data_IF_611138968841
#
_entry.id   IF_611138968841
#
_cell.length_a   1.000
_cell.length_b   1.000
_cell.length_c   1.000
_cell.angle_alpha   90.00
_cell.angle_beta   90.00
_cell.angle_gamma   90.00
#
_symmetry.space_group_name_H-M   'P 1'
#
loop_
_entity.id
_entity.type
_entity.pdbx_description
1 polymer ?
#
# COMPACT_ATOMS: atom_id res chain seq x y z
N UNK A 1 49.43 15.18 5.58
CA UNK A 1 48.19 14.88 5.40
C UNK A 1 47.07 14.37 6.53
N UNK A 2 47.36 14.24 7.68
CA UNK A 2 46.87 13.70 8.91
C UNK A 2 46.55 14.99 9.25
N UNK A 3 47.24 15.94 9.86
CA UNK A 3 46.54 17.27 10.40
C UNK A 3 45.60 18.44 10.11
N UNK A 4 45.17 18.19 8.82
CA UNK A 4 44.01 18.77 7.78
C UNK A 4 42.88 17.89 7.81
N UNK A 5 42.89 16.55 8.27
CA UNK A 5 41.87 15.69 8.29
C UNK A 5 41.35 16.02 9.76
N UNK A 6 42.66 16.04 11.17
CA UNK A 6 41.43 16.52 12.28
C UNK A 6 41.22 17.22 12.02
N UNK A 7 41.47 18.78 11.81
CA UNK A 7 40.89 20.01 11.92
C UNK A 7 39.66 19.97 11.05
N UNK A 8 39.29 19.29 9.81
CA UNK A 8 38.14 18.97 9.36
C UNK A 8 36.92 18.46 10.23
N UNK A 9 37.43 17.29 10.65
CA UNK A 9 36.50 17.05 12.42
C UNK A 9 36.42 17.24 13.07
N UNK A 10 37.37 18.37 13.69
CA UNK A 10 36.94 19.14 14.90
C UNK A 10 35.90 20.37 14.43
N UNK A 11 36.12 21.06 12.83
CA UNK A 11 34.83 21.91 12.57
C UNK A 11 33.87 21.01 12.49
N UNK A 12 33.44 20.08 11.96
CA UNK A 12 32.61 19.12 11.65
C UNK A 12 31.61 19.18 12.88
N UNK A 13 32.38 18.53 13.81
CA UNK A 13 32.14 17.92 15.28
C UNK A 13 31.77 19.35 16.21
N UNK A 14 32.15 20.84 15.56
CA UNK A 14 31.43 22.46 16.28
C UNK A 14 29.87 22.20 15.42
N UNK A 15 30.30 22.12 14.13
CA UNK A 15 28.94 22.65 13.26
C UNK A 15 27.86 21.60 14.12
N UNK A 16 28.02 20.39 14.06
CA UNK A 16 26.93 19.46 14.69
C UNK A 16 26.68 19.77 16.29
N UNK A 17 27.57 20.02 16.80
CA UNK A 17 27.08 20.39 18.50
C UNK A 17 26.10 21.98 18.51
N UNK A 18 26.29 23.09 17.71
CA UNK A 18 25.64 24.01 16.97
C UNK A 18 24.05 23.91 16.88
N UNK A 19 24.22 22.88 15.96
CA UNK A 19 22.92 22.24 15.24
C UNK A 19 21.71 21.91 16.45
N UNK A 20 22.24 20.74 17.38
CA UNK A 20 21.98 20.22 18.13
C UNK A 20 21.30 21.26 18.97
N UNK A 21 22.32 22.22 19.81
CA UNK A 21 21.84 23.34 20.90
C UNK A 21 20.45 23.84 20.11
N UNK A 22 20.35 24.62 18.58
CA UNK A 22 19.32 24.99 18.11
C UNK A 22 18.25 24.19 18.11
N UNK A 23 18.58 23.16 18.20
CA UNK A 23 17.13 22.16 18.13
C UNK A 23 16.42 22.03 19.49
N UNK A 24 17.84 21.82 20.36
CA UNK A 24 17.08 21.80 21.99
C UNK A 24 16.54 23.23 22.38
N UNK A 25 16.75 25.13 21.92
CA UNK A 25 16.27 25.65 22.07
C UNK A 25 14.62 25.73 21.08
N UNK A 26 14.30 25.49 20.23
CA UNK A 26 13.58 25.20 19.19
C UNK A 26 12.30 24.29 20.14
N UNK A 27 12.32 22.95 20.58
CA UNK A 27 11.65 21.86 21.33
C UNK A 27 11.72 22.80 22.92
N UNK A 28 12.52 23.27 23.48
CA UNK A 28 12.33 24.35 24.57
C UNK A 28 11.28 25.54 24.35
N UNK A 29 11.22 26.38 22.98
CA UNK A 29 10.02 27.19 22.87
C UNK A 29 9.69 26.48 22.49
N UNK A 30 8.74 25.31 22.21
CA UNK A 30 7.40 24.71 22.56
C UNK A 30 6.99 24.06 23.61
N UNK A 31 7.66 23.84 24.11
CA UNK A 31 6.88 23.44 25.62
C UNK A 31 6.85 24.89 26.09
N UNK A 32 6.88 26.09 26.03
CA UNK A 32 6.93 27.13 26.98
C UNK A 32 6.18 27.69 26.35
N UNK A 33 5.04 27.26 24.90
CA UNK A 33 4.10 28.16 24.28
C UNK A 33 2.86 27.29 24.48
N UNK A 34 3.14 26.12 25.19
CA UNK A 34 1.50 25.17 25.29
C UNK A 34 1.10 25.64 26.42
N UNK A 35 -0.05 26.65 27.15
CA UNK A 35 -0.36 26.79 28.04
C UNK A 35 -1.74 25.16 28.69
N UNK A 36 -0.85 24.90 29.53
CA UNK A 36 -1.47 23.54 30.14
C UNK A 36 -2.87 24.41 30.60
N UNK A 37 -4.08 24.74 29.91
CA UNK A 37 -5.33 24.69 30.32
C UNK A 37 -5.83 23.41 30.99
N UNK A 38 -5.57 23.01 32.27
CA UNK A 38 -6.37 22.28 33.11
C UNK A 38 -7.69 21.98 33.05
N UNK A 39 -8.27 20.88 32.58
CA UNK A 39 -9.48 20.88 33.28
C UNK A 39 -10.24 19.73 31.73
N UNK A 40 -10.00 18.57 31.38
CA UNK A 40 -10.08 17.82 30.75
C UNK A 40 -8.83 16.59 30.44
N UNK A 41 -8.88 15.81 31.98
CA UNK A 41 -8.13 14.37 32.52
C UNK A 41 -9.16 13.72 31.15
N UNK A 42 -8.64 13.18 30.48
CA UNK A 42 -9.07 11.79 29.11
C UNK A 42 -8.44 11.01 29.77
N UNK A 43 -8.82 10.12 30.85
CA UNK A 43 -8.30 8.94 31.03
C UNK A 43 -7.74 7.78 30.60
N UNK A 44 -6.37 7.82 30.27
CA UNK A 44 -6.38 6.54 28.86
C UNK A 44 -5.77 5.32 29.13
N UNK A 45 -5.56 5.07 30.54
CA UNK A 45 -5.12 3.91 31.22
C UNK A 45 -6.09 3.03 31.85
N UNK A 46 -7.07 2.19 31.62
CA UNK A 46 -7.53 1.05 32.35
C UNK A 46 -7.90 0.10 31.23
N UNK A 47 -6.70 -0.99 30.94
CA UNK A 47 -7.33 -2.42 30.46
C UNK A 47 -7.70 -3.07 31.17
N UNK A 48 -8.88 -3.47 31.26
CA UNK A 48 -9.26 -4.72 32.24
C UNK A 48 -8.66 -6.17 31.82
N UNK A 49 -7.58 -6.36 33.32
CA UNK A 49 -6.93 -7.71 32.77
C UNK A 49 -7.95 -8.91 32.83
N UNK A 50 -8.24 -9.72 31.62
CA UNK A 50 -8.90 -10.89 31.52
C UNK A 50 -8.23 -11.82 32.79
N UNK A 51 -9.58 -12.05 34.02
CA UNK A 51 -8.97 -12.92 35.20
C UNK A 51 -10.15 -14.55 34.06
N UNK A 52 -9.20 -15.47 33.91
CA UNK A 52 -9.73 -17.06 33.78
C UNK A 52 -11.53 -17.21 33.60
N UNK A 53 -11.65 -17.57 32.55
CA UNK A 53 -12.70 -18.56 32.38
C UNK A 53 -12.35 -19.96 31.37
N UNK A 54 -11.34 -20.74 32.31
CA UNK A 54 -11.51 -22.62 31.55
C UNK A 54 -12.99 -22.84 32.00
N UNK A 55 -13.49 -23.72 31.02
CA UNK A 55 -13.74 -24.78 31.00
C UNK A 55 -14.60 -25.62 29.77
N UNK A 56 -14.04 -26.21 28.87
CA UNK A 56 -14.32 -27.67 27.95
C UNK A 56 -15.67 -27.29 27.94
N UNK A 57 -15.65 -27.18 26.44
CA UNK A 57 -16.77 -28.35 25.61
C UNK A 57 -16.55 -28.59 24.56
N UNK A 58 -15.84 -29.83 23.97
CA UNK A 58 -15.56 -30.59 22.43
C UNK A 58 -17.06 -30.51 21.91
N UNK A 59 -17.25 -29.89 20.71
CA UNK A 59 -18.10 -30.34 19.58
C UNK A 59 -17.93 -29.77 17.81
N UNK A 60 -17.77 -30.18 17.13
CA UNK A 60 -18.37 -30.18 15.93
C UNK A 60 -17.05 -28.95 14.40
N UNK A 61 -16.43 -29.73 14.17
CA UNK A 61 -16.01 -28.76 13.04
C UNK A 61 -17.40 -28.79 11.73
N UNK A 62 -18.06 -27.54 12.12
CA UNK A 62 -18.75 -27.21 11.30
C UNK A 62 -18.12 -26.35 9.65
N UNK A 63 -17.91 -26.77 8.79
CA UNK A 63 -17.81 -26.16 7.68
C UNK A 63 -18.25 -24.65 7.95
N UNK A 64 -18.53 -23.53 8.09
CA UNK A 64 -19.25 -22.15 7.63
C UNK A 64 -19.18 -22.38 6.29
N UNK A 65 -20.41 -22.78 5.57
CA UNK A 65 -21.22 -22.45 4.54
C UNK A 65 -19.78 -20.42 4.50
N UNK A 66 -19.92 -20.58 3.21
CA UNK A 66 -19.12 -19.35 2.30
C UNK A 66 -20.27 -17.98 2.28
N UNK A 67 -21.64 -18.59 2.54
CA UNK A 67 -22.69 -17.06 2.63
C UNK A 67 -22.69 -16.65 4.17
N UNK A 68 -21.87 -16.88 5.03
CA UNK A 68 -21.86 -15.96 5.44
C UNK A 68 -20.73 -15.28 6.16
N UNK A 69 -19.70 -15.00 4.98
CA UNK A 69 -18.48 -14.49 5.29
C UNK A 69 -19.07 -12.95 4.49
N UNK A 70 -20.23 -13.02 3.75
CA UNK A 70 -20.42 -12.15 3.05
C UNK A 70 -20.90 -10.69 3.59
N UNK A 71 -21.17 -10.30 4.96
CA UNK A 71 -20.96 -9.37 5.54
C UNK A 71 -19.93 -8.33 5.85
N UNK A 72 -19.04 -8.96 5.55
CA UNK A 72 -17.62 -7.64 5.69
C UNK A 72 -17.89 -6.66 4.84
N UNK A 73 -17.28 -5.24 5.04
CA UNK A 73 -17.27 -4.28 4.67
C UNK A 73 -16.71 -4.19 3.34
N UNK A 74 -17.83 -4.21 2.12
CA UNK A 74 -17.75 -4.65 0.82
C UNK A 74 -16.88 -3.53 0.31
N UNK A 75 -16.10 -2.43 0.72
CA UNK A 75 -16.12 -1.37 0.12
C UNK A 75 -14.51 -1.32 -0.54
N UNK A 76 -13.25 -2.40 -0.41
CA UNK A 76 -11.95 -2.18 -1.02
C UNK A 76 -11.45 -3.44 -1.01
N UNK A 77 -11.86 -4.69 0.43
CA UNK A 77 -11.78 -6.41 -0.25
C UNK A 77 -12.58 -6.58 -1.78
N UNK A 78 -12.97 -6.11 -2.36
CA UNK A 78 -13.47 -6.31 -4.10
C UNK A 78 -12.96 -5.86 -5.26
N UNK A 79 -12.48 -4.96 -4.86
CA UNK A 79 -11.48 -4.28 -5.92
C UNK A 79 -9.88 -5.05 -6.44
N UNK A 80 -10.68 -5.54 -7.88
CA UNK A 80 -9.42 -6.53 -8.04
C UNK A 80 -7.57 -6.05 -8.25
N UNK A 81 -7.67 -4.81 -7.45
CA UNK A 81 -6.55 -4.75 -7.69
C UNK A 81 -6.30 -4.17 -6.19
N UNK A 82 -5.48 -4.13 -5.56
CA UNK A 82 -4.80 -3.80 -4.42
C UNK A 82 -4.57 -2.43 -3.81
N UNK A 83 -3.97 -2.17 -4.82
CA UNK A 83 -3.22 -0.63 -5.61
C UNK A 83 -3.91 0.07 -6.76
N UNK A 84 -3.70 1.43 -6.33
CA UNK A 84 -4.50 2.20 -7.71
C UNK A 84 -2.89 2.46 -8.52
N UNK A 85 -3.10 2.61 -9.53
CA UNK A 85 -1.48 3.14 -10.41
C UNK A 85 -1.41 4.30 -10.53
N UNK A 86 -0.26 5.37 -10.69
CA UNK A 86 0.12 6.33 -10.86
C UNK A 86 0.88 6.35 -12.05
N UNK A 87 0.95 6.87 -13.10
CA UNK A 87 1.93 6.70 -14.62
C UNK A 87 2.56 7.80 -14.54
N UNK A 88 2.44 8.32 -13.77
CA UNK A 88 3.51 10.33 -13.61
C UNK A 88 3.06 10.38 -12.47
N UNK A 89 4.33 10.98 -11.11
CA UNK A 89 4.75 10.69 -10.14
C UNK A 89 4.17 12.07 -9.64
N UNK A 90 4.13 13.35 -10.47
CA UNK A 90 3.48 14.64 -10.26
C UNK A 90 2.94 15.60 -11.70
N UNK A 91 2.16 16.37 -11.72
CA UNK A 91 2.01 16.79 -12.73
C UNK A 91 2.18 18.33 -12.47
N UNK A 92 2.88 19.10 -13.41
CA UNK A 92 3.56 20.93 -13.60
C UNK A 92 2.38 21.52 -13.25
N UNK A 93 2.56 22.28 -12.17
CA UNK A 93 1.81 23.56 -11.66
C UNK A 93 1.38 24.38 -12.79
N UNK A 94 0.03 24.25 -12.87
CA UNK A 94 -0.89 25.40 -13.52
C UNK A 94 -0.22 27.14 -13.79
N UNK A 95 -0.06 27.28 -11.91
CA UNK A 95 0.33 28.56 -11.57
C UNK A 95 1.67 28.69 -11.89
N UNK A 96 2.22 29.90 -12.21
CA UNK A 96 3.46 30.30 -12.35
C UNK A 96 4.07 30.18 -11.27
N UNK A 97 5.43 29.89 -11.24
CA UNK A 97 6.27 29.65 -9.84
C UNK A 97 5.61 28.55 -8.74
N UNK A 98 4.48 27.98 -9.12
CA UNK A 98 3.69 26.97 -8.37
C UNK A 98 4.99 25.47 -8.41
N UNK A 99 4.48 24.94 -7.30
CA UNK A 99 5.10 23.40 -7.05
C UNK A 99 4.46 22.47 -7.89
N UNK A 100 5.12 21.39 -8.70
CA UNK A 100 4.36 20.65 -8.71
C UNK A 100 3.49 19.57 -8.11
N UNK A 101 2.13 18.99 -8.75
CA UNK A 101 1.27 18.15 -8.08
C UNK A 101 1.83 16.64 -7.84
N UNK A 102 2.21 16.49 -6.52
CA UNK A 102 2.41 14.92 -6.61
C UNK A 102 1.24 14.51 -6.42
N UNK A 103 1.07 13.12 -7.77
CA UNK A 103 0.27 12.21 -7.60
C UNK A 103 0.59 10.51 -7.39
N UNK A 104 2.15 10.77 -6.76
CA UNK A 104 2.06 9.46 -6.40
C UNK A 104 1.84 9.51 -4.96
N UNK A 105 0.62 9.99 -4.61
CA UNK A 105 0.16 9.95 -2.94
C UNK A 105 -0.51 8.76 -2.19
N UNK A 106 -1.08 7.66 -3.35
CA UNK A 106 -1.60 7.00 -3.03
C UNK A 106 -1.21 5.55 -2.69
N UNK A 107 -0.09 4.93 -3.14
CA UNK A 107 0.08 3.59 -2.87
C UNK A 107 0.93 2.72 -1.96
N UNK A 108 1.43 2.01 -1.61
CA UNK A 108 1.82 1.42 -0.22
C UNK A 108 3.06 2.41 0.56
N UNK A 109 3.19 2.54 1.72
CA UNK A 109 4.53 3.38 2.50
C UNK A 109 5.01 1.89 3.62
N UNK A 110 5.74 2.29 4.46
CA UNK A 110 5.78 1.27 5.45
C UNK A 110 4.86 1.18 6.61
N UNK A 111 4.01 2.37 6.94
CA UNK A 111 3.18 2.37 7.56
C UNK A 111 1.65 1.77 7.00
N UNK A 112 1.42 2.31 5.61
CA UNK A 112 0.13 1.91 4.97
C UNK A 112 0.19 1.30 3.84
N UNK A 113 -0.77 0.43 3.71
CA UNK A 113 -1.12 -0.50 2.37
C UNK A 113 -1.70 0.72 1.17
N UNK A 114 -2.29 2.19 1.82
CA UNK A 114 -2.72 3.13 1.18
C UNK A 114 -2.10 4.33 1.19
N UNK A 115 -1.35 5.19 1.73
CA UNK A 115 -1.09 6.39 2.43
C UNK A 115 -2.55 6.95 2.42
N UNK A 116 -2.72 7.32 1.23
CA UNK A 116 -4.53 8.56 0.74
C UNK A 116 -5.40 8.18 2.39
N UNK A 117 -5.75 6.98 2.32
CA UNK A 117 -6.75 6.04 3.15
C UNK A 117 -6.41 6.01 4.42
N UNK A 118 -5.16 5.99 4.29
CA UNK A 118 -4.67 5.92 6.22
C UNK A 118 -5.38 4.12 6.60
N UNK A 119 -5.10 3.43 5.34
CA UNK A 119 -5.58 1.64 5.75
C UNK A 119 -4.05 1.05 6.51
N UNK A 120 -3.73 0.83 7.80
CA UNK A 120 -2.40 0.51 8.29
C UNK A 120 -1.63 -0.93 7.35
N UNK A 121 -0.82 -1.34 7.36
CA UNK A 121 -0.19 -2.67 7.78
C UNK A 121 -0.60 -3.69 9.63
N UNK A 122 -0.31 -4.46 9.29
CA UNK A 122 -0.21 -4.63 10.82
C UNK A 122 1.39 -4.44 10.76
N UNK A 123 2.36 -4.73 10.73
CA UNK A 123 3.49 -4.24 10.71
C UNK A 123 4.13 -3.39 9.84
N UNK A 124 5.16 -3.13 10.15
CA UNK A 124 6.12 -1.85 9.17
C UNK A 124 6.49 -2.92 8.34
N UNK A 125 6.50 -1.79 7.27
CA UNK A 125 7.24 -2.98 5.73
C UNK A 125 6.71 -3.91 5.20
N UNK A 126 5.18 -3.73 5.56
CA UNK A 126 4.32 -4.75 5.17
C UNK A 126 3.73 -5.46 5.57
N UNK A 127 2.92 -6.57 4.84
CA UNK A 127 2.62 -8.05 5.39
C UNK A 127 2.58 -8.64 4.42
N UNK A 128 2.97 -10.33 4.28
CA UNK A 128 3.00 -10.85 4.08
C UNK A 128 2.88 -12.58 4.39
N UNK A 129 2.48 -13.28 3.61
CA UNK A 129 2.20 -14.72 3.63
C UNK A 129 3.37 -15.43 3.23
N UNK A 130 3.89 -16.71 4.05
CA UNK A 130 4.78 -17.68 3.12
C UNK A 130 4.18 -18.35 2.44
N UNK A 131 4.85 -19.21 2.25
CA UNK A 131 4.56 -21.04 1.19
C UNK A 131 3.66 -21.75 2.53
N UNK A 132 3.55 -21.65 3.48
CA UNK A 132 2.85 -22.04 5.02
C UNK A 132 1.86 -22.24 5.31
N UNK A 133 1.34 -20.74 4.41
CA UNK A 133 0.09 -19.67 5.20
C UNK A 133 0.90 -18.73 6.18
N UNK A 134 1.76 -18.48 6.62
CA UNK A 134 2.66 -18.17 8.18
C UNK A 134 2.46 -16.95 8.03
N UNK A 135 1.81 -16.13 8.56
CA UNK A 135 2.29 -14.16 8.53
C UNK A 135 3.37 -14.20 8.96
N UNK A 136 4.24 -13.20 8.04
CA UNK A 136 5.57 -13.12 7.97
C UNK A 136 6.60 -13.98 8.11
N UNK A 137 6.18 -15.40 7.86
CA UNK A 137 6.82 -16.81 8.24
C UNK A 137 7.93 -16.66 6.87
N UNK A 138 8.93 -17.82 6.97
CA UNK A 138 10.22 -17.42 6.73
C UNK A 138 10.26 -18.00 5.61
N UNK A 139 9.28 -19.26 4.88
CA UNK A 139 9.26 -20.55 4.11
C UNK A 139 9.02 -19.39 2.49
N UNK A 140 10.22 -18.82 1.93
CA UNK A 140 9.42 -18.11 0.36
C UNK A 140 8.78 -18.85 -0.45
N UNK A 141 7.72 -18.33 -1.12
CA UNK A 141 7.00 -19.39 -2.28
C UNK A 141 7.83 -19.84 -3.40
N UNK A 142 9.15 -19.00 -3.58
CA UNK A 142 10.01 -18.78 -4.64
C UNK A 142 11.14 -18.43 -4.21
N UNK A 143 12.11 -18.83 -5.01
CA UNK A 143 13.54 -18.60 -4.61
C UNK A 143 14.56 -18.36 -5.50
N UNK A 144 15.27 -17.59 -6.05
CA UNK A 144 16.14 -17.35 -7.49
C UNK A 144 17.53 -16.70 -6.84
N UNK A 145 18.40 -17.31 -7.35
CA UNK A 145 19.79 -16.57 -7.32
C UNK A 145 20.13 -15.38 -8.10
N UNK A 146 20.15 -14.53 -7.74
CA UNK A 146 20.65 -13.23 -8.59
C UNK A 146 21.97 -13.21 -8.93
N UNK A 147 22.71 -13.76 -9.46
CA UNK A 147 24.18 -13.55 -9.69
C UNK A 147 24.82 -13.90 -11.39
N UNK A 148 23.39 -13.50 -12.17
CA UNK A 148 24.17 -13.21 -13.64
C UNK A 148 25.09 -12.27 -13.78
N UNK A 149 24.98 -11.18 -12.59
CA UNK A 149 25.74 -9.90 -12.93
C UNK A 149 26.42 -9.61 -11.87
N UNK A 150 27.85 -8.80 -11.82
CA UNK A 150 28.06 -7.90 -10.30
C UNK A 150 28.61 -7.11 -10.74
N UNK A 151 28.79 -5.59 -10.03
CA UNK A 151 28.59 -4.28 -9.76
C UNK A 151 27.13 -3.36 -10.06
N UNK A 152 27.30 -2.11 -9.81
CA UNK A 152 26.38 -1.50 -9.32
C UNK A 152 25.77 -0.69 -10.79
N UNK A 153 26.62 -0.84 -11.64
CA UNK A 153 25.71 -0.95 -13.08
C UNK A 153 25.24 -1.78 -13.78
N UNK A 154 25.60 -2.72 -13.29
CA UNK A 154 25.21 -4.49 -14.12
C UNK A 154 24.10 -4.44 -14.13
N UNK A 155 23.56 -4.78 -15.23
CA UNK A 155 22.22 -5.12 -15.67
C UNK A 155 21.57 -6.39 -16.25
N UNK A 156 20.78 -7.16 -15.60
CA UNK A 156 20.53 -8.89 -16.19
C UNK A 156 19.08 -8.87 -15.62
N UNK A 157 18.19 -9.49 -16.74
CA UNK A 157 16.79 -10.09 -16.49
C UNK A 157 16.33 -11.12 -16.16
N UNK A 158 16.20 -11.23 -14.97
CA UNK A 158 15.85 -12.89 -13.92
C UNK A 158 14.51 -13.44 -14.40
N UNK A 159 14.61 -14.39 -14.42
CA UNK A 159 12.94 -14.98 -14.78
C UNK A 159 13.10 -15.79 -13.05
N UNK A 160 11.76 -15.70 -12.36
CA UNK A 160 11.25 -16.30 -11.48
C UNK A 160 10.05 -17.49 -11.32
N UNK A 161 10.18 -18.38 -11.13
CA UNK A 161 9.15 -19.42 -11.25
C UNK A 161 7.79 -18.93 -9.93
N UNK A 162 7.45 -18.86 -9.92
CA UNK A 162 6.04 -18.61 -8.94
C UNK A 162 4.60 -19.23 -9.16
N UNK A 163 4.95 -20.30 -9.64
CA UNK A 163 3.44 -21.10 -9.99
C UNK A 163 2.63 -21.25 -9.07
N UNK A 164 3.32 -21.84 -8.05
CA UNK A 164 2.60 -22.26 -7.00
C UNK A 164 2.15 -21.01 -5.92
N UNK A 165 2.50 -19.74 -5.57
CA UNK A 165 2.45 -18.49 -5.38
C UNK A 165 0.70 -18.35 -6.31
N UNK A 166 1.24 -18.03 -7.28
CA UNK A 166 0.14 -17.74 -8.03
C UNK A 166 -1.27 -19.21 -8.34
N UNK A 167 -1.14 -20.19 -8.38
CA UNK A 167 -1.84 -20.64 -8.26
C UNK A 167 -2.63 -20.63 -6.79
N UNK A 168 -1.58 -20.79 -5.86
CA UNK A 168 -2.28 -19.54 -4.50
C UNK A 168 -2.77 -18.81 -4.14
N UNK A 169 -2.80 -17.68 -5.08
CA UNK A 169 -3.65 -16.62 -5.50
C UNK A 169 -5.00 -17.07 -5.62
N UNK A 170 -4.82 -17.42 -6.88
CA UNK A 170 -6.25 -18.06 -7.54
C UNK A 170 -7.14 -18.52 -6.68
N UNK A 171 -6.89 -19.91 -6.27
CA UNK A 171 -7.10 -20.77 -5.11
C UNK A 171 -8.34 -19.78 -4.14
N UNK A 172 -7.48 -18.45 -3.79
CA UNK A 172 -7.89 -18.34 -2.33
C UNK A 172 -8.38 -16.71 -2.43
N UNK A 173 -8.96 -16.20 -4.08
CA UNK A 173 -9.26 -14.75 -4.14
C UNK A 173 -8.29 -13.60 -3.89
N UNK A 174 -7.08 -14.13 -3.56
CA UNK A 174 -6.06 -12.98 -3.15
C UNK A 174 -5.75 -12.62 -4.14
N UNK A 175 -5.41 -10.98 -4.01
CA UNK A 175 -4.56 -9.80 -4.75
C UNK A 175 -2.95 -10.40 -5.69
N UNK A 176 -3.21 -10.32 -6.65
CA UNK A 176 -1.80 -11.17 -7.07
C UNK A 176 -0.95 -9.82 -7.19
N UNK A 177 -0.22 -9.65 -5.89
CA UNK A 177 0.94 -8.81 -5.02
C UNK A 177 1.15 -9.53 -4.32
N UNK A 178 2.93 -9.56 -4.61
CA UNK A 178 4.08 -10.24 -4.04
C UNK A 178 4.95 -9.05 -3.73
N UNK A 179 5.90 -9.73 -2.68
CA UNK A 179 6.85 -9.16 -2.00
C UNK A 179 8.07 -9.65 -2.53
N UNK A 180 8.89 -9.15 -2.73
CA UNK A 180 10.36 -9.37 -3.23
C UNK A 180 11.47 -8.87 -2.05
N UNK A 181 12.12 -9.82 -1.82
CA UNK A 181 13.22 -9.93 -1.02
C UNK A 181 14.72 -10.31 -1.69
N UNK A 182 15.30 -9.42 -1.58
CA UNK A 182 16.48 -9.80 -1.86
C UNK A 182 17.66 -10.14 -0.56
N UNK A 183 18.20 -11.11 -0.43
CA UNK A 183 18.66 -12.02 0.95
C UNK A 183 20.64 -11.90 0.28
N UNK A 184 21.02 -11.66 1.48
CA UNK A 184 22.90 -11.65 0.70
C UNK A 184 23.73 -10.38 0.39
N UNK A 185 22.54 -9.91 -0.69
CA UNK A 185 23.36 -8.23 -0.86
C UNK A 185 21.66 -7.61 -1.30
N UNK A 186 22.25 -6.24 -1.06
CA UNK A 186 21.49 -5.14 -1.65
C UNK A 186 20.91 -5.99 -3.40
N UNK A 187 19.38 -5.07 -3.74
CA UNK A 187 19.38 -5.03 -5.62
C UNK A 187 18.46 -4.15 -5.73
N UNK A 188 18.38 -3.56 -6.61
CA UNK A 188 17.56 -2.73 -7.22
C UNK A 188 16.84 -2.89 -8.38
N UNK A 189 15.47 -2.89 -8.49
CA UNK A 189 15.23 -3.45 -9.54
C UNK A 189 14.49 -2.31 -10.87
N UNK A 190 14.18 -2.93 -12.15
CA UNK A 190 13.05 -2.07 -12.71
C UNK A 190 12.15 -1.65 -12.27
N UNK A 191 12.01 -0.15 -11.80
CA UNK A 191 10.30 0.33 -11.44
C UNK A 191 9.38 0.60 -12.37
N UNK A 192 8.21 1.24 -12.06
CA UNK A 192 6.99 1.00 -12.45
C UNK A 192 7.17 2.05 -13.89
N UNK A 193 7.62 3.09 -13.22
CA UNK A 193 7.76 4.29 -14.70
C UNK A 193 9.00 3.65 -15.49
N UNK A 194 9.40 2.11 -15.62
CA UNK A 194 10.52 1.55 -16.43
C UNK A 194 9.94 0.97 -17.86
N UNK A 195 10.53 1.00 -18.92
CA UNK A 195 10.23 0.26 -20.20
C UNK A 195 10.55 -1.34 -19.56
N UNK A 196 10.96 -1.46 -18.84
CA UNK A 196 11.86 -2.92 -18.31
C UNK A 196 11.19 -2.95 -17.24
N UNK A 197 9.71 -2.50 -16.59
CA UNK A 197 8.91 -2.67 -15.46
C UNK A 197 8.61 -3.86 -15.96
N UNK A 198 8.89 -4.93 -14.27
CA UNK A 198 8.68 -6.76 -13.99
C UNK A 198 7.15 -6.64 -14.60
N UNK A 199 7.03 -8.52 -15.43
CA UNK A 199 5.59 -8.63 -15.89
C UNK A 199 5.62 -9.82 -15.60
N UNK A 200 4.16 -10.54 -15.58
CA UNK A 200 3.82 -11.82 -15.01
C UNK A 200 3.59 -12.71 -16.38
N UNK A 201 4.48 -13.43 -17.15
CA UNK A 201 3.93 -14.44 -17.56
C UNK A 201 2.68 -15.35 -17.04
N UNK A 202 1.99 -15.85 -17.37
CA UNK A 202 0.80 -17.04 -17.18
C UNK A 202 0.33 -17.78 -18.68
N UNK A 203 0.86 -19.34 -17.97
CA UNK A 203 0.18 -20.42 -18.65
C UNK A 203 -1.02 -20.90 -18.13
N UNK A 204 -2.22 -20.82 -19.11
CA UNK A 204 -3.34 -21.35 -18.24
C UNK A 204 -4.06 -23.11 -18.90
N UNK A 205 -4.82 -22.92 -18.39
CA UNK A 205 -5.68 -24.72 -18.14
C UNK A 205 -6.10 -24.82 -19.76
N UNK A 206 -6.39 -24.12 -20.19
CA UNK A 206 -7.01 -23.83 -21.72
C UNK A 206 -5.93 -23.71 -22.44
N UNK A 207 -4.92 -23.95 -22.35
CA UNK A 207 -3.32 -23.65 -23.21
C UNK A 207 -3.34 -22.31 -23.61
N UNK A 208 -3.94 -21.60 -23.32
CA UNK A 208 -3.44 -20.07 -23.71
C UNK A 208 -2.30 -19.54 -22.78
N UNK A 209 -1.70 -18.56 -23.14
CA UNK A 209 -0.41 -17.72 -22.49
C UNK A 209 -0.70 -15.99 -22.47
N UNK A 210 -0.15 -15.52 -21.12
CA UNK A 210 -0.93 -14.32 -21.26
C UNK A 210 0.79 -13.37 -20.63
N UNK A 211 0.91 -12.57 -20.97
CA UNK A 211 1.73 -11.80 -20.38
C UNK A 211 1.36 -10.54 -20.24
N UNK A 212 1.35 -10.07 -18.57
CA UNK A 212 0.94 -8.77 -17.55
C UNK A 212 1.47 -8.02 -17.33
N UNK A 213 1.79 -6.54 -17.72
CA UNK A 213 2.80 -5.94 -17.28
C UNK A 213 2.54 -5.95 -15.44
N UNK A 214 3.15 -5.50 -14.33
CA UNK A 214 3.21 -5.19 -13.49
C UNK A 214 2.36 -3.62 -13.36
N UNK A 215 0.86 -3.91 -12.19
CA UNK A 215 0.01 -2.37 -12.63
C UNK A 215 0.67 -1.65 -11.74
N UNK A 216 2.11 -1.99 -10.39
CA UNK A 216 2.31 -1.45 -9.41
C UNK A 216 3.73 -2.08 -9.44
N UNK A 217 4.74 -1.58 -9.30
CA UNK A 217 6.09 -1.96 -8.57
C UNK A 217 6.55 -0.55 -7.19
N UNK A 218 6.31 -1.34 -6.25
CA UNK A 218 6.62 0.02 -4.78
C UNK A 218 7.69 -0.29 -3.94
N UNK A 219 8.99 0.20 -4.16
CA UNK A 219 9.78 0.20 -3.09
C UNK A 219 8.80 0.30 -1.30
N UNK A 220 9.33 -0.81 -0.62
CA UNK A 220 8.65 -0.71 0.74
C UNK A 220 10.24 -1.11 1.42
N UNK A 221 10.60 0.00 1.98
CA UNK A 221 11.45 0.30 3.03
C UNK A 221 11.11 0.38 4.75
N UNK A 222 11.51 -0.34 5.76
CA UNK A 222 11.33 0.37 7.25
C UNK A 222 10.77 2.16 7.28
N UNK A 223 11.23 2.89 6.63
CA UNK A 223 11.28 4.32 6.36
C UNK A 223 10.22 5.00 5.29
N UNK A 224 9.83 4.30 4.60
CA UNK A 224 9.38 5.21 3.14
C UNK A 224 8.19 5.61 3.71
N UNK A 225 8.28 6.94 3.86
CA UNK A 225 6.89 7.78 4.26
C UNK A 225 5.92 8.17 3.11
N UNK A 226 6.55 8.04 1.90
CA UNK A 226 6.01 9.06 1.05
C UNK A 226 6.37 7.06 -0.31
N UNK A 227 4.84 7.05 -1.37
CA UNK A 227 4.37 6.59 -1.89
C UNK A 227 6.17 6.53 -3.18
N UNK A 228 6.33 5.39 -3.52
CA UNK A 228 7.14 5.33 -5.04
C UNK A 228 6.80 4.73 -5.60
N UNK A 229 5.90 4.88 -6.87
CA UNK A 229 4.87 3.66 -7.46
C UNK A 229 5.55 4.44 -8.86
N UNK A 230 5.56 5.23 -9.61
CA UNK A 230 6.43 5.74 -10.48
C UNK A 230 7.43 5.76 -10.86
N UNK A 231 8.80 5.59 -9.71
CA UNK A 231 9.99 5.57 -10.21
C UNK A 231 10.48 4.28 -11.26
N UNK A 232 11.64 5.20 -11.95
CA UNK A 232 11.80 4.34 -12.94
C UNK A 232 13.05 2.79 -12.50
N UNK A 233 13.39 2.79 -11.17
CA UNK A 233 13.74 2.26 -10.13
C UNK A 233 13.01 1.95 -9.11
N UNK A 234 13.50 0.63 -8.07
CA UNK A 234 12.46 -0.03 -7.00
C UNK A 234 14.10 -0.90 -6.25
N UNK A 235 14.34 -0.26 -5.13
CA UNK A 235 15.42 -0.98 -3.79
C UNK A 235 14.45 -2.33 -3.46
N UNK A 236 14.76 -3.48 -3.28
CA UNK A 236 14.59 -4.11 -2.18
C UNK A 236 14.82 -3.94 -0.85
N UNK A 237 13.73 -4.32 0.05
CA UNK A 237 12.29 -5.17 -0.60
C UNK A 237 11.47 -3.96 -1.35
N UNK A 238 11.02 -4.78 -2.15
CA UNK A 238 9.57 -3.92 -2.98
C UNK A 238 8.66 -4.82 -3.00
N UNK A 239 7.01 -4.55 -3.37
CA UNK A 239 5.83 -5.06 -3.67
C UNK A 239 5.61 -4.76 -5.32
N UNK A 240 5.04 -5.83 -6.06
CA UNK A 240 4.95 -6.09 -7.05
C UNK A 240 3.26 -6.46 -7.15
N UNK A 241 2.43 -5.63 -7.33
CA UNK A 241 1.12 -6.05 -8.13
C UNK A 241 0.72 -6.48 -9.36
N UNK A 242 0.20 -7.49 -10.23
CA UNK A 242 0.15 -7.38 -11.28
C UNK A 242 -1.85 -7.99 -11.39
N UNK A 243 -2.27 -8.02 -12.54
CA UNK A 243 -3.66 -8.10 -12.96
C UNK A 243 -3.80 -10.06 -12.67
N UNK A 244 -4.95 -10.36 -11.45
CA UNK A 244 -5.12 -11.46 -10.95
C UNK A 244 -5.58 -12.14 -12.72
N UNK A 245 -5.05 -13.31 -12.72
CA UNK A 245 -5.00 -14.42 -13.69
C UNK A 245 -6.50 -15.14 -13.66
N UNK A 246 -7.23 -14.69 -14.77
CA UNK A 246 -8.37 -14.92 -15.63
C UNK A 246 -8.85 -16.59 -14.89
N UNK A 247 -8.35 -17.81 -15.02
CA UNK A 247 -8.32 -18.62 -14.85
C UNK A 247 -7.52 -20.03 -14.31
N UNK A 248 -7.35 -21.03 -14.49
CA UNK A 248 -6.83 -22.16 -13.63
C UNK A 248 -5.39 -21.67 -14.24
N UNK A 249 -4.26 -21.82 -13.54
CA UNK A 249 -2.87 -21.60 -13.48
C UNK A 249 -2.00 -22.50 -13.93
N UNK A 250 -1.44 -23.33 -15.05
CA UNK A 250 -0.68 -24.01 -15.23
C UNK A 250 0.65 -24.08 -14.81
N UNK A 251 1.04 -22.79 -15.13
CA UNK A 251 2.64 -22.00 -14.43
C UNK A 251 2.48 -20.62 -15.00
N UNK A 252 3.10 -19.91 -13.77
CA UNK A 252 3.41 -19.08 -13.69
C UNK A 252 5.18 -18.37 -13.59
N UNK A 253 5.23 -17.22 -14.37
CA UNK A 253 6.88 -16.92 -14.00
C UNK A 253 6.69 -14.93 -13.94
N UNK A 254 7.91 -13.97 -12.95
CA UNK A 254 8.55 -13.31 -13.26
C UNK A 254 9.25 -13.13 -13.67
N UNK A 255 9.10 -12.28 -14.69
CA UNK A 255 10.25 -11.37 -15.67
C UNK A 255 10.92 -10.24 -15.21
N UNK A 256 11.73 -9.83 -14.42
CA UNK A 256 12.50 -8.62 -14.00
C UNK A 256 13.74 -8.26 -14.68
N UNK A 257 13.97 -7.39 -14.52
CA UNK A 257 15.44 -6.76 -14.44
C UNK A 257 15.80 -6.12 -13.23
N UNK A 258 17.21 -6.59 -12.71
CA UNK A 258 17.97 -6.56 -11.61
C UNK A 258 18.71 -4.84 -12.70
N UNK A 259 18.87 -3.92 -12.07
CA UNK A 259 19.32 -2.72 -12.29
C UNK A 259 21.05 -2.43 -11.67
N UNK A 260 20.81 -3.08 -11.07
CA UNK A 260 22.22 -2.65 -10.04
C UNK A 260 22.44 -3.86 -8.96
N UNK A 261 23.65 -4.08 -9.11
CA UNK A 261 24.15 -5.77 -8.33
C UNK A 261 25.54 -5.22 -7.26
N UNK A 262 24.97 -5.26 -5.79
CA UNK A 262 26.20 -5.12 -5.06
C UNK A 262 26.53 -6.30 -5.17
N UNK A 263 27.71 -6.69 -4.65
CA UNK A 263 28.72 -7.47 -3.96
C UNK A 263 27.83 -7.82 -2.66
N UNK A 264 28.24 -9.60 -2.51
CA UNK A 264 27.45 -9.98 -1.19
C UNK A 264 27.63 -12.04 -1.39
N UNK A 265 27.43 -12.33 -0.90
CA UNK A 265 27.23 -13.96 -0.23
C UNK A 265 26.15 -14.49 -0.73
N UNK A 266 25.69 -15.08 -2.10
CA UNK A 266 24.92 -15.96 -2.88
C UNK A 266 23.66 -15.18 -2.67
N UNK A 267 23.90 -14.01 -3.11
CA UNK A 267 22.96 -13.01 -3.34
C UNK A 267 21.30 -13.95 -3.97
N UNK A 268 20.29 -13.61 -3.65
CA UNK A 268 18.72 -14.54 -3.64
C UNK A 268 17.48 -13.77 -3.73
N UNK A 269 17.03 -13.45 -4.92
CA UNK A 269 15.54 -13.28 -4.92
C UNK A 269 14.37 -14.29 -3.64
N UNK A 270 14.27 -14.08 -2.88
CA UNK A 270 12.83 -14.32 -1.82
C UNK A 270 11.39 -13.89 -2.56
N UNK A 271 10.57 -14.57 -3.04
CA UNK A 271 9.23 -14.16 -2.90
C UNK A 271 8.26 -14.30 -2.39
N UNK A 272 7.34 -14.06 -1.57
CA UNK A 272 6.08 -13.84 -0.98
C UNK A 272 5.13 -13.65 -1.24
N UNK A 273 3.66 -13.25 -0.53
CA UNK A 273 2.48 -13.64 -1.36
C UNK A 273 2.23 -12.08 -0.48
N UNK A 274 1.45 -11.11 -1.16
CA UNK A 274 0.84 -9.64 0.02
C UNK A 274 -0.17 -9.95 0.89
N UNK A 275 -0.24 -9.37 2.30
CA UNK A 275 -1.26 -9.90 2.78
C UNK A 275 -1.75 -8.95 3.81
N UNK A 276 -2.30 -8.02 3.08
CA UNK A 276 -3.00 -6.46 4.38
C UNK A 276 -3.88 -7.10 4.87
N UNK A 277 -4.56 -5.85 6.32
CA UNK A 277 -5.23 -6.30 7.01
C UNK A 277 -6.52 -5.98 6.58
N UNK A 278 -7.94 -6.97 6.14
CA UNK A 278 -8.72 -6.63 5.81
C UNK A 278 -9.65 -6.11 6.93
N UNK A 279 -10.46 -5.30 6.73
CA UNK A 279 -11.53 -4.75 7.70
C UNK A 279 -12.57 -5.91 8.08
N UNK A 280 -12.63 -6.32 9.46
CA UNK A 280 -13.01 -7.62 10.31
C UNK A 280 -14.13 -6.73 10.62
N UNK A 281 -14.24 -5.60 10.87
CA UNK A 281 -15.60 -5.20 11.89
C UNK A 281 -16.80 -5.35 11.03
N UNK A 282 -17.76 -5.56 11.40
CA UNK A 282 -18.89 -5.77 11.59
C UNK A 282 -19.62 -4.34 10.52
N UNK A 283 -20.08 -4.69 9.46
CA UNK A 283 -20.74 -3.00 9.06
C UNK A 283 -21.50 -2.33 9.91
N UNK A 284 -21.24 -1.79 10.51
CA UNK A 284 -21.81 -0.60 11.20
C UNK A 284 -22.86 -0.32 10.52
N UNK A 285 -24.03 -0.16 10.54
CA UNK A 285 -25.15 0.86 9.65
C UNK A 285 -25.46 1.93 10.60
N UNK A 286 -25.45 3.25 10.09
CA UNK A 286 -26.28 3.99 10.53
C UNK A 286 -28.03 3.93 10.32
N UNK A 287 -28.05 5.30 11.15
CA UNK A 287 -29.82 5.47 10.93
C UNK A 287 -30.33 5.21 9.77
N UNK A 288 -30.08 5.72 8.54
CA UNK A 288 -29.69 5.33 7.31
C UNK A 288 -30.65 4.41 6.99
N UNK A 289 -30.11 2.91 7.40
CA UNK A 289 -30.27 1.94 6.99
C UNK A 289 -31.83 0.80 7.78
N UNK A 290 -32.05 1.81 8.42
CA UNK A 290 -33.58 1.23 8.72
C UNK A 290 -34.70 2.08 8.01
N UNK A 291 -34.44 3.10 6.75
CA UNK A 291 -35.16 3.68 6.29
C UNK A 291 -35.37 3.73 4.73
N UNK A 292 -36.29 3.58 3.82
CA UNK A 292 -36.72 3.03 2.53
C UNK A 292 -35.86 5.18 1.94
N UNK A 293 -34.50 4.78 1.38
CA UNK A 293 -33.99 6.19 0.98
C UNK A 293 -33.87 6.88 2.39
N UNK A 294 -34.37 8.22 2.40
CA UNK A 294 -34.20 9.46 3.04
C UNK A 294 -35.22 9.60 4.33
N UNK A 295 -36.26 8.68 3.88
CA UNK A 295 -37.45 8.67 4.77
C UNK A 295 -37.06 8.53 6.56
N UNK A 296 -37.82 9.33 6.84
CA UNK A 296 -38.30 9.47 8.27
C UNK A 296 -36.35 10.15 8.94
N UNK A 297 -35.91 10.76 8.06
CA UNK A 297 -34.33 11.11 8.36
C UNK A 297 -34.32 12.80 8.43
N UNK A 298 -35.34 13.25 8.02
CA UNK A 298 -35.81 15.17 7.88
C UNK A 298 -36.26 14.84 9.63
N UNK A 299 -35.65 15.55 10.52
CA UNK A 299 -36.19 15.46 11.59
C UNK A 299 -35.71 14.42 13.23
N UNK A 300 -35.03 13.23 12.35
CA UNK A 300 -34.22 12.79 13.27
C UNK A 300 -33.31 13.35 14.38
N UNK A 301 -33.72 13.42 15.89
CA UNK A 301 -32.45 13.60 16.83
C UNK A 301 -31.06 13.80 16.48
N UNK A 302 -30.51 12.58 15.83
CA UNK A 302 -29.39 12.25 15.09
C UNK A 302 -29.08 13.02 13.86
N UNK A 303 -29.53 13.33 13.27
CA UNK A 303 -29.84 13.67 11.78
C UNK A 303 -29.53 15.36 11.90
N UNK A 304 -28.57 16.19 11.73
CA UNK A 304 -27.97 17.69 11.63
C UNK A 304 -28.38 18.24 10.08
N UNK A 305 -28.87 17.30 8.86
CA UNK A 305 -29.27 17.45 7.54
C UNK A 305 -29.44 16.76 6.91
N UNK A 306 -30.37 16.50 5.95
CA UNK A 306 -30.45 15.68 4.65
C UNK A 306 -30.97 16.22 3.46
N UNK A 307 -29.85 16.05 2.62
CA UNK A 307 -29.90 16.36 1.28
C UNK A 307 -30.66 15.45 0.53
N UNK A 308 -31.72 15.81 -0.21
CA UNK A 308 -32.77 15.68 -1.14
C UNK A 308 -31.88 15.63 -2.74
N UNK A 309 -31.88 14.62 -2.96
CA UNK A 309 -31.71 14.71 -4.53
C UNK A 309 -33.17 14.07 -5.24
N UNK A 310 -33.98 14.76 -5.97
CA UNK A 310 -35.23 14.68 -6.28
C UNK A 310 -35.10 14.15 -8.03
N UNK A 311 -36.08 13.26 -8.08
CA UNK A 311 -35.90 13.21 -9.84
C UNK A 311 -36.12 13.78 -10.73
N UNK A 312 -35.91 14.81 -10.51
CA UNK A 312 -35.91 16.25 -11.17
C UNK A 312 -35.00 17.23 -10.88
N UNK A 313 -34.04 17.03 -9.82
CA UNK A 313 -33.04 17.95 -9.54
C UNK A 313 -31.99 17.68 -10.72
N UNK A 314 -31.74 19.02 -11.33
CA UNK A 314 -30.49 18.90 -12.15
C UNK A 314 -28.86 19.47 -11.31
N UNK A 315 -28.16 18.99 -12.27
CA UNK A 315 -26.58 19.24 -11.32
C UNK A 315 -26.28 20.66 -10.70
N UNK A 316 -26.70 21.43 -11.65
CA UNK A 316 -26.87 22.56 -11.23
C UNK A 316 -28.18 23.53 -10.26
N UNK A 317 -28.56 22.39 -9.70
CA UNK A 317 -29.46 22.55 -8.33
C UNK A 317 -28.73 22.18 -7.15
N UNK A 318 -27.67 21.57 -7.52
CA UNK A 318 -26.93 21.09 -6.17
C UNK A 318 -25.25 21.35 -6.36
N UNK A 319 -24.81 21.22 -7.17
CA UNK A 319 -24.00 22.05 -7.46
C UNK A 319 -23.44 23.42 -8.06
N UNK A 320 -22.94 24.40 -6.75
CA UNK A 320 -22.06 25.47 -7.80
C UNK A 320 -21.72 25.65 -9.27
N UNK A 321 -22.37 26.25 -10.27
CA UNK A 321 -21.86 26.31 -11.54
C UNK A 321 -20.84 26.84 -11.48
N UNK A 322 -20.88 27.89 -10.86
CA UNK A 322 -19.08 28.67 -10.93
C UNK A 322 -18.12 27.98 -10.38
N UNK A 323 -18.21 27.17 -9.49
CA UNK A 323 -17.22 25.97 -9.44
C UNK A 323 -16.51 24.67 -10.56
N UNK A 324 -17.67 24.66 -11.05
CA UNK A 324 -17.73 23.09 -11.72
C UNK A 324 -16.64 23.54 -13.09
N UNK A 325 -15.32 22.67 -13.12
CA UNK A 325 -14.12 22.98 -14.26
C UNK A 325 -15.00 22.41 -15.70
N UNK A 326 -14.31 23.42 -16.72
CA UNK A 326 -14.95 23.44 -17.83
C UNK A 326 -15.27 22.03 -18.15
N UNK A 327 -13.99 21.32 -17.85
CA UNK A 327 -13.54 19.72 -18.89
C UNK A 327 -14.99 18.78 -18.26
N UNK A 328 -15.75 18.88 -17.31
CA UNK A 328 -16.97 18.34 -16.83
C UNK A 328 -18.34 18.98 -17.70
N UNK A 329 -18.58 20.11 -18.11
CA UNK A 329 -19.27 21.04 -18.96
C UNK A 329 -19.69 20.38 -20.07
N UNK A 330 -18.72 19.54 -20.77
CA UNK A 330 -19.36 18.90 -21.63
C UNK A 330 -20.00 17.27 -21.46
N UNK A 331 -20.63 16.89 -20.40
CA UNK A 331 -20.74 15.47 -20.41
C UNK A 331 -21.90 15.85 -20.79
N UNK A 332 -22.61 16.93 -20.65
CA UNK A 332 -24.33 16.77 -20.45
C UNK A 332 -24.58 17.04 -22.15
N UNK A 333 -23.50 17.52 -23.18
CA UNK A 333 -24.31 17.73 -23.98
C UNK A 333 -24.30 16.15 -25.25
N UNK A 334 -24.19 15.15 -24.72
CA UNK A 334 -24.26 14.09 -25.48
C UNK A 334 -25.53 13.38 -24.60
N UNK A 335 -26.86 13.98 -24.18
CA UNK A 335 -28.10 13.34 -23.86
C UNK A 335 -29.08 14.48 -24.37
N UNK A 336 -28.69 15.19 -25.48
CA UNK A 336 -29.88 15.86 -25.91
C UNK A 336 -30.23 15.09 -27.96
#
# INVERSE_FOLDING_TARGET
MNDLRRAALREFQKAVAEVNARADDVMSAFAERTPVESDHVIDWEVWPSRSAVESDHSIGWQVMSIEGALQRGKYRCVQPMLWTRVDVPAVPSRLPGGLPLPLDRVGPTSKFVSARTGWPWRQQGGDWIDADGTLHGTRPWATLPLNAASGPTARATYRVDVTSAVQHIVATGRWCALYLRSVGAPRVIAGGGSAEAPTLTVAYDDGATEVMPAHVVAQITSSSAFPNTAAAEAHLPAMIECPRPRAGVVSAQINLTVTQHWSGARPTLDVYIVDPPVNAEPVQHGIAAAQPLDAGLVGHPSVIGVHRIGDNTTLADVAETAQIPTHLRNYNALRA
#
